data_IF_574803878562
#
_entry.id   IF_574803878562
#
_cell.length_a   1.000
_cell.length_b   1.000
_cell.length_c   1.000
_cell.angle_alpha   90.00
_cell.angle_beta   90.00
_cell.angle_gamma   90.00
#
_symmetry.space_group_name_H-M   'P 1'
#
loop_
_entity.id
_entity.type
_entity.pdbx_description
1 polymer ?
#
# COMPACT_ATOMS: atom_id res chain seq x y z
N UNK A 1 2.62 -19.23 -10.02
CA UNK A 1 2.63 -20.55 -10.24
C UNK A 1 1.49 -21.07 -11.64
N UNK A 2 0.56 -20.75 -11.57
CA UNK A 2 -0.13 -21.46 -13.25
C UNK A 2 0.50 -21.63 -14.16
N UNK A 3 1.01 -20.65 -14.59
CA UNK A 3 1.82 -20.77 -15.94
C UNK A 3 3.01 -22.42 -15.99
N UNK A 4 3.71 -22.97 -14.76
CA UNK A 4 4.53 -23.64 -14.42
C UNK A 4 3.81 -25.07 -14.91
N UNK A 5 2.29 -25.32 -13.77
CA UNK A 5 1.29 -26.23 -14.07
C UNK A 5 1.05 -26.31 -15.77
N UNK A 6 0.71 -25.18 -16.26
CA UNK A 6 0.08 -25.28 -17.96
C UNK A 6 1.54 -25.84 -18.63
N UNK A 7 2.43 -25.65 -18.48
CA UNK A 7 3.61 -26.29 -19.09
C UNK A 7 3.94 -27.80 -18.86
N UNK A 8 3.76 -28.05 -17.39
CA UNK A 8 3.76 -29.60 -16.95
C UNK A 8 2.36 -30.54 -18.29
N UNK A 9 1.42 -29.63 -17.90
CA UNK A 9 -0.02 -30.60 -18.35
C UNK A 9 0.30 -30.37 -20.26
N UNK A 10 1.17 -29.64 -20.96
CA UNK A 10 1.47 -30.15 -22.26
C UNK A 10 0.91 -29.27 -22.92
N UNK A 11 -0.13 -28.25 -22.31
CA UNK A 11 -0.67 -27.04 -23.14
C UNK A 11 0.16 -26.32 -24.25
N UNK A 12 -0.84 -26.21 -25.01
CA UNK A 12 -0.69 -25.71 -25.97
C UNK A 12 0.11 -24.42 -26.45
N UNK A 13 1.32 -24.64 -27.35
CA UNK A 13 2.15 -23.30 -27.50
C UNK A 13 1.52 -22.11 -27.93
N UNK A 14 0.37 -21.93 -28.56
CA UNK A 14 -0.24 -20.51 -28.22
C UNK A 14 -0.71 -20.27 -27.21
N UNK A 15 -1.39 -21.19 -26.58
CA UNK A 15 -1.84 -20.64 -25.30
C UNK A 15 -0.67 -20.26 -24.27
N UNK A 16 0.64 -20.87 -24.50
CA UNK A 16 1.82 -20.39 -23.67
C UNK A 16 2.15 -18.97 -23.88
N UNK A 17 2.18 -18.86 -25.66
CA UNK A 17 2.26 -17.59 -25.91
C UNK A 17 1.50 -16.46 -25.58
N UNK A 18 0.05 -16.78 -25.26
CA UNK A 18 -0.89 -15.94 -24.91
C UNK A 18 -0.59 -15.57 -22.99
N UNK A 19 -0.70 -16.96 -22.22
CA UNK A 19 -0.29 -16.55 -20.81
C UNK A 19 0.95 -16.49 -21.10
N UNK A 20 1.84 -15.29 -20.66
CA UNK A 20 3.24 -15.17 -20.51
C UNK A 20 3.40 -15.41 -18.75
N UNK A 21 4.77 -15.81 -18.77
CA UNK A 21 5.17 -15.65 -17.37
C UNK A 21 5.08 -14.13 -16.40
N UNK A 22 3.93 -14.17 -15.22
CA UNK A 22 4.00 -13.19 -14.67
C UNK A 22 5.11 -12.72 -13.91
N UNK A 23 5.91 -11.52 -13.72
CA UNK A 23 6.91 -11.02 -12.83
C UNK A 23 5.89 -10.04 -12.04
N UNK A 24 6.98 -9.49 -10.92
CA UNK A 24 6.90 -8.37 -9.94
C UNK A 24 6.05 -7.21 -10.94
N UNK A 25 7.60 -6.77 -11.83
CA UNK A 25 7.00 -5.72 -12.68
C UNK A 25 5.83 -5.53 -13.66
N UNK A 26 4.77 -6.53 -13.89
CA UNK A 26 3.71 -6.46 -14.20
C UNK A 26 2.41 -6.18 -13.70
N UNK A 27 3.06 -6.73 -12.17
CA UNK A 27 2.03 -5.99 -11.10
C UNK A 27 2.33 -4.61 -10.49
N UNK A 28 3.20 -3.84 -10.88
CA UNK A 28 3.27 -2.20 -10.58
C UNK A 28 1.89 -1.36 -11.43
N UNK A 29 1.59 -0.47 -10.23
CA UNK A 29 0.49 0.28 -11.17
C UNK A 29 0.55 1.23 -11.67
N UNK A 30 1.15 1.57 -12.43
CA UNK A 30 1.32 2.69 -13.13
C UNK A 30 -0.40 3.73 -12.96
N UNK A 31 -0.06 4.03 -12.34
CA UNK A 31 -0.85 4.87 -12.12
C UNK A 31 -1.61 6.73 -12.94
N UNK A 32 -0.57 7.15 -13.47
CA UNK A 32 -0.34 8.00 -14.77
C UNK A 32 -1.06 7.39 -15.85
N UNK A 33 -1.35 6.19 -15.81
CA UNK A 33 -2.34 5.42 -17.34
C UNK A 33 -4.00 4.97 -16.37
N UNK A 34 -3.98 5.46 -15.36
CA UNK A 34 -5.21 4.50 -15.00
C UNK A 34 -6.35 5.57 -14.62
N UNK A 35 -6.22 6.96 -14.27
CA UNK A 35 -6.86 8.21 -13.38
C UNK A 35 -6.92 9.77 -13.93
N UNK A 36 -6.70 9.84 -15.62
CA UNK A 36 -6.70 11.28 -16.33
C UNK A 36 -6.67 10.46 -18.04
N UNK A 37 -8.12 10.42 -18.65
CA UNK A 37 -8.10 9.85 -20.37
C UNK A 37 -7.34 11.41 -21.01
N UNK A 38 -7.37 12.80 -20.24
CA UNK A 38 -7.23 13.79 -21.02
C UNK A 38 -5.56 13.76 -20.44
N UNK A 39 -5.12 13.02 -20.18
CA UNK A 39 -3.35 12.86 -20.70
C UNK A 39 -3.28 12.62 -21.93
N UNK A 40 -2.59 13.35 -23.01
CA UNK A 40 -2.34 13.54 -23.88
C UNK A 40 -0.28 13.20 -23.99
N UNK A 41 -0.24 12.11 -23.52
CA UNK A 41 0.76 11.06 -23.33
C UNK A 41 0.94 9.95 -22.83
N UNK A 42 -0.20 9.14 -22.08
CA UNK A 42 -0.16 7.72 -21.82
C UNK A 42 -0.34 6.88 -22.93
N UNK A 43 -0.58 6.95 -24.16
CA UNK A 43 -0.67 6.55 -25.18
C UNK A 43 0.26 5.22 -25.14
N UNK A 44 1.15 5.54 -25.11
CA UNK A 44 2.51 4.45 -25.39
C UNK A 44 3.04 3.73 -24.02
N UNK A 45 2.50 4.23 -22.64
CA UNK A 45 2.57 3.65 -21.61
C UNK A 45 1.71 1.95 -21.79
N UNK A 46 2.73 0.81 -22.35
CA UNK A 46 2.31 -0.89 -22.07
C UNK A 46 1.74 -0.91 -20.93
N UNK A 47 0.69 -1.30 -20.91
CA UNK A 47 -0.07 -1.84 -19.90
C UNK A 47 0.35 -3.44 -19.44
N UNK A 48 0.58 -3.51 -18.82
CA UNK A 48 1.05 -5.14 -18.50
C UNK A 48 0.08 -6.17 -19.00
N UNK A 49 1.08 -7.09 -19.92
CA UNK A 49 0.32 -7.86 -20.97
C UNK A 49 -0.84 -8.63 -20.06
N UNK A 50 -1.06 -8.85 -18.82
CA UNK A 50 -2.12 -9.82 -18.16
C UNK A 50 -3.39 -8.25 -18.28
N UNK A 51 -3.44 -7.72 -18.43
CA UNK A 51 -4.46 -6.32 -18.97
C UNK A 51 -5.12 -6.23 -19.74
N UNK A 52 -4.34 -6.52 -20.97
CA UNK A 52 -5.37 -6.42 -22.62
C UNK A 52 -5.50 -8.04 -23.01
N UNK A 53 -5.99 -9.21 -21.88
CA UNK A 53 -6.53 -10.22 -22.02
C UNK A 53 -8.10 -10.02 -22.40
N UNK A 54 -8.45 -9.98 -23.15
CA UNK A 54 -9.82 -9.50 -23.39
C UNK A 54 -10.24 -8.87 -24.78
N UNK A 55 -10.23 -9.23 -25.73
CA UNK A 55 -10.61 -8.24 -27.23
C UNK A 55 -12.12 -8.32 -27.26
N UNK A 56 -12.75 -9.71 -26.44
CA UNK A 56 -14.39 -9.47 -26.59
C UNK A 56 -15.16 -8.21 -25.74
N UNK A 57 -16.28 -7.65 -26.50
CA UNK A 57 -16.94 -6.49 -25.17
C UNK A 57 -17.21 -7.41 -23.82
N UNK A 58 -17.59 -8.58 -23.67
CA UNK A 58 -17.67 -9.68 -22.57
C UNK A 58 -16.94 -10.03 -21.79
N UNK A 59 -15.87 -10.07 -22.02
CA UNK A 59 -14.28 -10.72 -21.47
C UNK A 59 -13.77 -9.33 -21.11
N UNK A 60 -13.89 -8.53 -21.80
CA UNK A 60 -13.45 -7.19 -21.44
C UNK A 60 -13.81 -6.78 -20.08
N UNK A 61 -15.39 -6.70 -20.25
CA UNK A 61 -15.97 -6.02 -18.83
C UNK A 61 -15.63 -6.89 -17.74
N UNK A 62 -15.44 -8.21 -17.85
CA UNK A 62 -15.38 -9.37 -16.63
C UNK A 62 -13.69 -9.09 -16.28
N UNK A 63 -12.59 -9.00 -16.93
CA UNK A 63 -11.49 -8.24 -16.95
C UNK A 63 -10.91 -7.01 -16.04
N UNK A 64 -12.06 -5.70 -16.69
CA UNK A 64 -11.76 -4.60 -16.04
C UNK A 64 -12.42 -4.53 -14.48
N UNK A 65 -13.22 -5.51 -14.17
CA UNK A 65 -14.44 -5.84 -12.83
C UNK A 65 -13.16 -6.39 -12.00
N UNK A 66 -12.47 -7.73 -12.67
CA UNK A 66 -11.31 -8.48 -11.90
C UNK A 66 -10.17 -7.50 -11.55
N UNK A 67 -9.77 -6.78 -12.24
CA UNK A 67 -8.59 -5.45 -12.05
C UNK A 67 -8.90 -4.95 -11.09
N UNK A 68 -10.15 -4.21 -10.85
CA UNK A 68 -10.79 -3.21 -9.68
C UNK A 68 -10.54 -3.86 -8.32
N UNK A 69 -10.83 -5.22 -8.04
CA UNK A 69 -11.11 -5.76 -7.12
C UNK A 69 -9.68 -6.19 -7.03
N UNK A 70 -8.66 -6.69 -7.73
CA UNK A 70 -7.20 -6.85 -7.41
C UNK A 70 -6.80 -5.51 -6.73
N UNK A 71 -6.62 -4.42 -7.64
CA UNK A 71 -6.37 -3.38 -7.54
C UNK A 71 -6.60 -3.11 -5.98
N UNK A 72 -7.92 -2.98 -5.18
CA UNK A 72 -8.38 -2.89 -4.21
C UNK A 72 -7.52 -3.70 -3.18
N UNK A 73 -7.64 -4.95 -3.31
CA UNK A 73 -7.03 -6.12 -2.33
C UNK A 73 -5.46 -6.00 -2.52
N UNK A 74 -4.63 -5.14 -3.25
CA UNK A 74 -3.33 -4.77 -3.00
C UNK A 74 -3.72 -3.76 -2.40
N UNK A 75 -4.03 -2.37 -2.49
CA UNK A 75 -4.11 -1.50 -1.92
C UNK A 75 -4.63 -1.95 -0.19
N UNK A 76 -5.61 -2.49 0.06
CA UNK A 76 -5.75 -3.05 1.66
C UNK A 76 -4.47 -3.94 2.18
N UNK A 77 -3.82 -4.48 1.46
CA UNK A 77 -3.01 -5.25 1.70
C UNK A 77 -1.74 -4.67 2.01
N UNK A 78 -1.26 -3.52 1.35
CA UNK A 78 0.00 -2.53 1.24
C UNK A 78 -0.52 -1.70 2.44
N UNK A 79 -1.48 -1.10 2.68
CA UNK A 79 -1.92 -0.45 3.92
C UNK A 79 -1.80 -1.45 5.32
N UNK A 80 -2.27 -2.49 4.89
CA UNK A 80 -2.15 -3.21 6.13
C UNK A 80 -0.55 -3.86 6.47
N UNK A 81 0.13 -3.38 5.77
CA UNK A 81 1.74 -3.39 5.93
C UNK A 81 2.42 -1.80 6.41
N UNK A 82 1.73 -1.04 6.28
CA UNK A 82 1.69 0.55 6.55
C UNK A 82 1.66 0.11 7.67
N UNK A 83 0.48 -0.15 8.22
CA UNK A 83 -0.17 -0.29 9.51
C UNK A 83 0.39 -0.95 10.67
N UNK A 84 0.87 -1.54 10.33
CA UNK A 84 1.46 -3.25 11.42
C UNK A 84 3.20 -2.33 11.43
N UNK A 85 3.64 -1.33 10.68
CA UNK A 85 5.00 -0.93 10.83
C UNK A 85 4.67 0.67 11.86
N UNK A 86 3.24 0.86 11.21
CA UNK A 86 3.08 2.06 12.71
C UNK A 86 3.18 1.82 13.61
N UNK A 87 2.43 0.34 14.00
CA UNK A 87 1.86 -0.01 15.11
C UNK A 87 3.07 -0.52 16.02
N UNK A 88 3.96 -0.91 15.40
CA UNK A 88 5.52 -1.92 15.94
C UNK A 88 6.10 -0.13 16.35
N UNK A 89 6.05 0.87 15.85
CA UNK A 89 6.46 2.36 16.40
C UNK A 89 5.81 3.19 17.29
N UNK A 90 4.73 3.01 17.41
CA UNK A 90 3.42 3.38 18.08
C UNK A 90 4.31 2.68 19.54
N UNK A 91 3.93 1.20 19.68
CA UNK A 91 4.66 0.59 20.54
C UNK A 91 5.83 0.78 21.51
N UNK A 92 7.06 1.36 20.62
CA UNK A 92 8.17 1.93 21.41
C UNK A 92 7.82 3.40 21.29
N UNK A 93 7.07 4.85 20.80
CA UNK A 93 6.59 5.73 20.92
C UNK A 93 5.67 6.17 22.26
N UNK A 94 5.33 5.39 22.52
CA UNK A 94 3.80 6.08 23.12
C UNK A 94 4.81 5.90 24.67
N UNK A 95 4.90 4.46 25.37
CA UNK A 95 5.66 4.53 26.79
C UNK A 95 6.87 5.73 26.86
N UNK A 96 7.58 6.04 25.85
CA UNK A 96 8.34 7.00 26.09
C UNK A 96 8.02 8.35 26.00
N UNK A 97 6.71 8.94 25.05
CA UNK A 97 6.66 10.13 25.24
C UNK A 97 6.02 10.12 26.82
N UNK A 98 5.38 9.07 27.39
CA UNK A 98 4.61 9.08 28.67
C UNK A 98 6.09 9.29 29.61
N UNK A 99 6.95 8.59 29.30
CA UNK A 99 8.26 9.15 30.25
C UNK A 99 9.05 10.20 30.45
N UNK A 100 9.30 10.75 29.18
CA UNK A 100 9.51 11.97 29.08
C UNK A 100 8.47 13.17 29.40
N UNK A 101 7.11 12.79 29.80
CA UNK A 101 6.29 13.78 30.05
C UNK A 101 6.44 13.62 32.40
N UNK A 102 6.74 12.25 32.19
CA UNK A 102 6.64 12.11 33.75
C UNK A 102 7.97 12.93 33.91
N UNK A 103 8.90 12.91 33.75
CA UNK A 103 10.83 13.29 34.06
C UNK A 103 10.25 15.09 33.99
N UNK A 104 9.39 15.62 32.94
CA UNK A 104 9.07 17.03 32.65
C UNK A 104 8.85 17.55 33.66
N UNK A 105 7.21 16.95 34.29
CA UNK A 105 6.23 16.87 35.48
C UNK A 105 7.38 17.08 36.52
N UNK A 106 8.23 16.13 37.17
CA UNK A 106 9.24 15.85 38.10
C UNK A 106 10.28 17.17 37.81
N UNK A 107 10.90 17.47 36.70
CA UNK A 107 11.47 18.64 36.94
C UNK A 107 10.78 20.04 37.33
N UNK A 108 9.59 20.21 36.86
CA UNK A 108 8.62 21.02 37.09
C UNK A 108 8.72 21.09 38.28
N UNK A 109 8.49 19.93 39.26
CA UNK A 109 7.69 19.94 41.03
C UNK A 109 9.02 20.37 41.54
N UNK A 110 10.46 19.72 41.45
CA UNK A 110 11.36 20.02 42.02
C UNK A 110 12.20 21.74 41.76
N UNK A 111 11.89 22.45 40.43
CA UNK A 111 11.68 23.86 40.51
C UNK A 111 10.95 24.66 41.17
N UNK A 112 9.84 23.71 41.54
CA UNK A 112 8.63 24.83 42.33
C UNK A 112 9.00 24.58 43.81
N UNK A 113 9.74 23.33 43.86
CA UNK A 113 10.12 22.95 45.19
C UNK A 113 11.08 23.96 45.67
N UNK A 114 12.00 24.65 44.93
CA UNK A 114 13.23 24.87 45.37
C UNK A 114 12.70 26.76 44.63
N UNK A 115 11.72 26.44 44.26
CA UNK A 115 11.12 28.19 44.44
C UNK A 115 9.73 28.65 45.19
N UNK A 116 9.82 28.74 45.99
CA UNK A 116 9.25 28.58 47.14
C UNK A 116 7.74 29.87 46.97
N UNK A 117 7.97 30.79 46.23
CA UNK A 117 7.87 31.49 45.52
C UNK A 117 6.59 32.39 44.96
N UNK A 118 5.93 31.66 44.05
CA UNK A 118 4.84 31.54 43.14
C UNK A 118 3.60 30.45 43.36
N UNK A 119 2.97 30.62 44.25
CA UNK A 119 1.41 29.76 44.41
C UNK A 119 0.85 30.28 43.16
N UNK A 120 0.97 29.30 42.05
CA UNK A 120 -0.05 29.72 40.60
C UNK A 120 -1.54 30.04 41.20
N UNK A 121 -2.01 30.90 40.40
CA UNK A 121 -3.17 31.32 40.74
C UNK A 121 -3.74 30.35 39.85
N UNK A 122 -4.98 29.23 39.87
CA UNK A 122 -5.96 29.09 38.92
C UNK A 122 -7.29 29.58 39.09
N UNK A 123 -7.80 30.36 38.82
CA UNK A 123 -9.51 30.46 38.98
C UNK A 123 -9.93 29.57 37.83
#
# INVERSE_FOLDING_TARGET
QCRKVMVRLGADPDLLKKYRILDKKDCQVNTGIVDDPKQRKVRNATLPWIWGMGSSEEEGRHLKDCKVHWLRAKAMRDRWQEELTIVIHEMEWVPNYFNHRVEECQARAEASLNNLGHWCYAN
#
